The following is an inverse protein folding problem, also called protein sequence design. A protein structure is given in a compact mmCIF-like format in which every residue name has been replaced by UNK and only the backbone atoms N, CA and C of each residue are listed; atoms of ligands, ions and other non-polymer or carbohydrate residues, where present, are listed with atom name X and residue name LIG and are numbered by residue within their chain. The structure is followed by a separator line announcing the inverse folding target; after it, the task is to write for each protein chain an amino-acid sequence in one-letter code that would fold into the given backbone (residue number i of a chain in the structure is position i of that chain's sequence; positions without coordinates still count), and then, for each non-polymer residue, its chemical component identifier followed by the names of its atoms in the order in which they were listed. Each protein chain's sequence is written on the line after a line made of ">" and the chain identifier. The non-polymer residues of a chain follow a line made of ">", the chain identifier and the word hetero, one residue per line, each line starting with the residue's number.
data_IF_970638839315
#
_entry.id   IF_970638839315
#
_cell.length_a   1.000
_cell.length_b   1.000
_cell.length_c   1.000
_cell.angle_alpha   90.00
_cell.angle_beta   90.00
_cell.angle_gamma   90.00
#
_symmetry.space_group_name_H-M   'P 1'
#
loop_
_entity.id
_entity.type
_entity.pdbx_description
1 polymer ?
#
# COMPACT_ATOMS: atom_id res chain seq x y z
N UNK A 1 1.32 17.83 -2.63
CA UNK A 1 2.59 16.35 -2.18
C UNK A 1 3.67 17.03 -3.41
N UNK A 2 5.43 16.65 -2.84
CA UNK A 2 6.49 16.85 -4.16
C UNK A 2 6.61 15.61 -4.90
N UNK A 3 6.77 15.98 -6.17
CA UNK A 3 7.33 14.98 -7.16
C UNK A 3 7.91 13.26 -6.07
N UNK A 4 9.32 13.65 -5.49
CA UNK A 4 9.38 12.74 -5.17
C UNK A 4 9.07 12.00 -4.10
N UNK A 5 8.31 12.24 -3.16
CA UNK A 5 6.87 11.63 -2.61
C UNK A 5 6.01 10.83 -3.18
N UNK A 6 5.17 11.66 -4.70
CA UNK A 6 4.64 10.91 -6.09
C UNK A 6 5.31 9.73 -6.36
N UNK A 7 6.60 9.77 -6.70
CA UNK A 7 7.64 8.58 -7.29
C UNK A 7 7.71 7.55 -6.28
N UNK A 8 7.63 7.73 -4.74
CA UNK A 8 7.77 6.83 -3.84
C UNK A 8 6.31 6.20 -3.66
N UNK A 9 5.59 7.01 -3.61
CA UNK A 9 4.06 6.16 -4.23
C UNK A 9 4.37 4.93 -5.34
N UNK A 10 4.10 5.94 -6.33
CA UNK A 10 4.70 4.79 -7.14
C UNK A 10 5.40 3.67 -6.86
N UNK A 11 6.77 3.78 -6.70
CA UNK A 11 7.44 2.70 -6.29
C UNK A 11 6.82 1.46 -5.14
N UNK A 12 6.04 2.23 -4.19
CA UNK A 12 5.60 1.56 -2.99
C UNK A 12 4.38 0.53 -3.88
N UNK A 13 3.22 1.05 -4.69
CA UNK A 13 2.33 0.47 -5.44
C UNK A 13 3.04 -0.36 -6.26
N UNK A 14 3.97 -0.42 -6.80
CA UNK A 14 4.56 -1.79 -8.00
C UNK A 14 4.99 -3.08 -6.56
N UNK A 15 5.66 -2.26 -5.97
CA UNK A 15 6.24 -3.11 -4.53
C UNK A 15 5.18 -4.17 -4.10
N UNK A 16 4.32 -3.55 -4.11
CA UNK A 16 2.92 -4.18 -3.31
C UNK A 16 2.51 -5.10 -4.39
N UNK A 17 2.29 -4.76 -5.56
CA UNK A 17 1.46 -5.59 -6.48
C UNK A 17 2.57 -6.48 -6.82
N UNK A 18 3.96 -6.63 -6.89
CA UNK A 18 4.67 -8.18 -7.42
C UNK A 18 4.16 -8.59 -5.71
N UNK A 19 4.47 -7.79 -4.58
CA UNK A 19 4.66 -8.44 -3.20
C UNK A 19 3.46 -9.57 -2.86
N UNK A 20 2.27 -9.48 -3.78
CA UNK A 20 1.01 -10.09 -3.52
C UNK A 20 1.37 -11.43 -4.34
N UNK A 21 2.18 -11.57 -4.96
CA UNK A 21 2.14 -12.26 -5.79
C UNK A 21 3.75 -13.73 -5.63
N UNK A 22 4.62 -12.64 -4.73
CA UNK A 22 5.82 -13.50 -4.14
C UNK A 22 5.58 -14.82 -3.04
N UNK A 23 4.35 -14.93 -2.28
CA UNK A 23 3.84 -15.66 -1.76
C UNK A 23 2.64 -16.39 -1.63
N UNK A 24 2.75 -16.34 -3.24
CA UNK A 24 1.71 -17.42 -4.07
C UNK A 24 0.90 -18.60 -3.52
N UNK A 25 1.95 -19.63 -3.43
CA UNK A 25 2.11 -20.61 -3.00
C UNK A 25 1.49 -21.12 -1.27
N UNK A 26 1.66 -19.89 -1.08
CA UNK A 26 1.36 -20.01 0.87
C UNK A 26 0.48 -19.32 1.40
N UNK A 27 -0.79 -20.18 1.36
CA UNK A 27 -2.47 -19.72 1.23
C UNK A 27 -2.81 -18.48 2.56
N UNK A 28 -3.04 -17.32 2.21
CA UNK A 28 -3.36 -16.61 2.91
C UNK A 28 -2.60 -15.63 3.73
N UNK A 29 -1.02 -15.98 2.84
CA UNK A 29 0.69 -15.03 3.17
C UNK A 29 0.57 -13.96 2.14
N UNK A 30 0.68 -12.61 2.25
CA UNK A 30 0.84 -11.58 1.30
C UNK A 30 1.91 -10.72 1.67
N UNK A 31 2.96 -10.21 1.08
CA UNK A 31 3.88 -9.53 1.60
C UNK A 31 2.93 -7.78 0.84
N UNK A 32 2.08 -7.63 0.11
CA UNK A 32 1.76 -6.40 -0.15
C UNK A 32 1.13 -5.60 0.57
N UNK A 33 0.31 -6.24 1.66
CA UNK A 33 -0.10 -5.69 3.26
C UNK A 33 0.61 -5.59 3.79
N UNK A 34 2.12 -5.62 3.97
CA UNK A 34 3.20 -5.18 5.07
C UNK A 34 3.68 -3.96 4.08
N UNK A 35 4.26 -3.86 2.78
CA UNK A 35 4.49 -3.07 1.74
C UNK A 35 3.52 -1.42 1.99
N UNK A 36 2.34 -1.60 1.60
CA UNK A 36 1.26 -0.66 1.83
C UNK A 36 1.29 -0.30 2.98
N UNK A 37 1.32 -1.03 4.56
CA UNK A 37 1.18 -0.48 5.71
C UNK A 37 2.92 0.35 6.07
N UNK A 38 4.13 -0.11 5.26
CA UNK A 38 5.53 0.25 5.55
C UNK A 38 5.44 1.97 4.38
N UNK A 39 4.62 1.62 3.79
CA UNK A 39 4.35 2.58 2.48
C UNK A 39 3.86 4.03 3.35
N UNK A 40 2.75 3.78 3.59
CA UNK A 40 2.27 4.81 4.85
C UNK A 40 2.97 4.84 5.90
N UNK A 41 3.84 4.36 6.60
CA UNK A 41 4.39 4.42 7.84
C UNK A 41 5.72 5.26 7.84
N UNK A 42 6.31 5.52 5.74
CA UNK A 42 7.01 6.40 5.65
C UNK A 42 6.96 7.45 5.06
N UNK A 43 5.41 7.38 4.33
CA UNK A 43 5.30 8.46 3.70
C UNK A 43 4.05 9.29 4.18
N UNK A 44 3.66 9.09 5.76
CA UNK A 44 2.42 9.43 6.11
C UNK A 44 0.92 8.85 5.50
N UNK A 45 -0.02 8.99 6.35
CA UNK A 45 -1.49 8.63 6.25
C UNK A 45 -1.60 9.07 4.95
N UNK A 46 -1.17 9.86 4.09
CA UNK A 46 -1.82 10.54 2.49
C UNK A 46 -0.98 9.33 1.69
N UNK A 47 0.22 9.59 1.78
CA UNK A 47 1.08 8.62 0.86
C UNK A 47 0.49 7.02 0.99
N UNK A 48 0.28 6.73 2.42
CA UNK A 48 0.19 5.24 2.69
C UNK A 48 -1.34 4.93 2.11
N UNK A 49 -2.01 5.64 2.22
CA UNK A 49 -3.57 5.59 1.65
C UNK A 49 -3.63 5.63 0.10
N UNK A 50 -2.70 6.65 -0.89
CA UNK A 50 -2.82 6.56 -2.12
C UNK A 50 -1.92 5.60 -2.66
N UNK A 51 -0.99 4.69 -1.78
CA UNK A 51 -0.41 3.46 -1.87
C UNK A 51 -0.99 2.55 -2.33
N UNK A 52 -1.70 2.45 -1.37
CA UNK A 52 -3.26 1.14 -0.52
C UNK A 52 -4.33 1.60 -2.36
N UNK A 53 -4.64 2.47 -2.32
CA UNK A 53 -5.91 2.51 -3.31
C UNK A 53 -4.76 2.20 -5.03
N UNK A 54 -4.33 2.52 -4.82
CA UNK A 54 -2.62 2.18 -6.22
C UNK A 54 -2.59 0.79 -6.75
N UNK A 55 -1.79 0.17 -5.14
CA UNK A 55 -2.08 -1.49 -5.21
C UNK A 55 -2.81 -1.94 -5.44
N UNK A 56 -4.52 -2.30 -4.45
CA UNK A 56 -5.38 -2.47 -4.95
C UNK A 56 -5.80 -2.62 -6.27
N UNK A 57 -6.14 -1.61 -7.11
CA UNK A 57 -6.11 -1.44 -8.50
C UNK A 57 -5.11 -2.36 -9.30
N UNK A 58 -4.01 -2.14 -8.98
CA UNK A 58 -2.73 -2.57 -9.77
C UNK A 58 -3.12 -3.99 -9.58
N UNK A 59 -3.38 -5.00 -8.24
CA UNK A 59 -3.54 -6.15 -7.98
C UNK A 59 -4.82 -7.00 -8.84
N UNK A 60 -5.70 -5.60 -8.78
CA UNK A 60 -7.13 -6.16 -9.17
C UNK A 60 -7.68 -6.03 -10.74
N UNK A 61 -6.65 -5.60 -11.56
CA UNK A 61 -6.75 -5.24 -12.64
C UNK A 61 -6.06 -6.05 -13.40
N UNK A 62 -4.74 -6.37 -12.97
CA UNK A 62 -3.28 -6.97 -13.52
C UNK A 62 -3.38 -8.31 -12.76
N UNK A 63 -4.36 -8.48 -12.47
CA UNK A 63 -4.60 -10.63 -11.69
C UNK A 63 -4.38 -11.42 -12.99
N UNK A 64 -3.20 -12.33 -12.85
CA UNK A 64 -3.06 -13.60 -13.57
C UNK A 64 -4.51 -14.27 -13.41
N UNK A 65 -4.80 -14.24 -12.79
CA UNK A 65 -6.16 -14.82 -12.65
C UNK A 65 -7.60 -14.73 -13.09
N UNK A 66 -7.36 -13.49 -13.80
CA UNK A 66 -8.63 -12.48 -14.29
C UNK A 66 -8.84 -11.16 -13.88
N UNK A 67 -9.58 -10.28 -14.41
CA UNK A 67 -10.09 -8.66 -13.65
C UNK A 67 -11.21 -9.68 -12.41
N UNK A 68 -10.28 -8.95 -10.98
CA UNK A 68 -11.78 -8.88 -9.66
C UNK A 68 -13.34 -8.37 -10.41
N UNK A 69 -13.85 -9.24 -9.71
CA UNK A 69 -15.49 -9.00 -9.55
C UNK A 69 -15.68 -7.49 -8.58
N UNK A 70 -16.62 -6.62 -8.91
CA UNK A 70 -16.80 -5.28 -9.27
C UNK A 70 -16.50 -4.74 -7.44
N UNK A 71 -17.30 -5.81 -6.53
CA UNK A 71 -17.46 -6.01 -4.66
C UNK A 71 -16.47 -6.56 -4.01
N UNK A 72 -15.22 -7.40 -5.23
CA UNK A 72 -13.98 -7.71 -4.41
C UNK A 72 -13.30 -6.19 -4.62
N UNK A 73 -12.79 -5.92 -5.58
CA UNK A 73 -12.28 -4.65 -6.25
C UNK A 73 -12.88 -3.36 -5.09
N UNK A 74 -13.62 -3.22 -4.82
CA UNK A 74 -14.55 -1.98 -3.79
C UNK A 74 -13.87 -2.57 -2.52
N UNK A 75 -13.83 -3.92 -1.92
CA UNK A 75 -13.52 -4.19 -0.71
C UNK A 75 -12.37 -4.03 -0.50
N UNK A 76 -11.10 -4.66 -1.61
CA UNK A 76 -10.26 -4.62 -1.51
C UNK A 76 -9.41 -3.08 -1.82
N UNK A 77 -9.61 -2.42 -2.04
CA UNK A 77 -9.28 -0.92 -2.32
C UNK A 77 -9.86 -0.63 -0.98
N UNK A 78 -10.94 -0.33 -0.51
CA UNK A 78 -11.07 -0.09 1.52
C UNK A 78 -10.37 -0.61 1.93
N UNK A 79 -9.60 -1.92 2.02
CA UNK A 79 -9.19 -2.74 2.77
C UNK A 79 -7.45 -1.64 3.25
N UNK A 80 -7.18 -1.77 1.62
CA UNK A 80 -5.54 -1.94 1.23
C UNK A 80 -5.58 0.13 2.11
N UNK A 81 -6.70 0.86 1.40
CA UNK A 81 -6.36 2.20 1.70
C UNK A 81 -5.86 2.37 3.37
N UNK A 82 -7.25 1.34 4.83
CA UNK A 82 -7.18 1.84 5.54
C UNK A 82 -5.68 1.12 6.17
N UNK A 83 -5.27 0.24 5.97
CA UNK A 83 -3.88 -0.52 6.00
C UNK A 83 -2.86 0.45 5.77
N UNK A 84 -2.83 1.19 4.49
CA UNK A 84 -1.68 2.34 3.73
C UNK A 84 -1.97 3.82 5.25
N UNK A 85 -3.44 3.84 5.28
CA UNK A 85 -3.81 5.21 6.32
C UNK A 85 -3.36 4.98 7.62
N UNK A 86 -3.36 3.60 8.05
CA UNK A 86 -3.00 3.09 9.71
C UNK A 86 -1.53 3.61 10.06
N UNK A 87 -0.61 2.59 8.49
CA UNK A 87 0.82 2.65 8.71
C UNK A 87 1.32 4.37 9.14
N UNK A 88 0.36 5.33 8.59
CA UNK A 88 0.99 7.01 8.88
C UNK A 88 0.41 7.15 9.87
N UNK A 89 -0.33 6.40 10.75
CA UNK A 89 -1.09 7.30 11.65
C UNK A 89 -0.09 6.34 12.90
N UNK A 90 0.20 5.45 12.90
CA UNK A 90 1.51 4.47 13.86
C UNK A 90 3.15 5.54 13.60
N UNK A 91 3.50 6.09 12.21
CA UNK A 91 4.49 7.34 12.27
C UNK A 91 4.41 8.46 13.67
N UNK A 92 3.24 8.89 13.31
CA UNK A 92 2.88 9.94 14.16
C UNK A 92 2.75 9.99 15.68
N UNK A 93 2.91 8.68 16.08
CA UNK A 93 2.69 8.23 17.49
C UNK A 93 4.24 7.37 17.91
N UNK A 94 5.05 6.93 16.74
CA UNK A 94 6.43 6.69 17.45
C UNK A 94 7.38 7.68 17.31
N UNK A 95 7.04 8.98 17.41
CA UNK A 95 7.93 9.99 17.75
C UNK A 95 9.49 10.04 16.36
N UNK A 96 8.50 9.38 14.75
CA UNK A 96 9.61 9.68 14.15
C UNK A 96 9.49 10.61 13.00
N UNK A 97 8.33 12.33 13.42
CA UNK A 97 9.06 13.50 12.81
C UNK A 97 10.11 14.04 13.66
N UNK A 98 10.56 13.71 14.77
CA UNK A 98 11.88 14.52 15.32
C UNK A 98 13.17 14.68 14.57
N UNK A 99 12.56 13.14 13.58
CA UNK A 99 14.10 13.05 12.72
C UNK A 99 13.93 13.39 11.69
N UNK A 100 12.66 14.08 11.12
CA UNK A 100 12.70 14.73 9.89
C UNK A 100 12.74 16.13 9.87
N UNK A 101 12.93 16.71 10.82
CA UNK A 101 12.93 18.73 10.80
C UNK A 101 14.68 18.80 11.00
N UNK A 102 14.93 17.85 11.22
CA UNK A 102 16.89 18.12 11.32
C UNK A 102 17.70 18.45 9.54
#
# INVERSE_FOLDING_TARGET
>A
MSAKRVAAVGVFSALAYVGSFVLMSIPNATLSILLVFFAGYYLGVTGGALTGVMGALLISLFNPYGLAMLPILAAQVLAYLIIGALGGLFTNRLGYDDYRTG
#
